data_IF_509359817178
#
_entry.id   IF_509359817178
#
_cell.length_a   1.000
_cell.length_b   1.000
_cell.length_c   1.000
_cell.angle_alpha   90.00
_cell.angle_beta   90.00
_cell.angle_gamma   90.00
#
_symmetry.space_group_name_H-M   'P 1'
#
loop_
_entity.id
_entity.type
_entity.pdbx_description
1 polymer ?
#
# COMPACT_ATOMS: atom_id res chain seq x y z
N UNK A 1 -23.12 7.89 20.46
CA UNK A 1 -22.65 8.25 20.31
C UNK A 1 -22.34 8.05 19.30
N UNK A 2 -21.71 7.66 18.88
CA UNK A 2 -21.73 7.85 18.37
C UNK A 2 -20.59 8.19 18.10
N UNK A 3 -20.63 7.84 17.75
CA UNK A 3 -19.43 7.99 17.08
C UNK A 3 -19.07 8.47 16.38
N UNK A 4 -18.41 8.50 16.04
CA UNK A 4 -17.65 8.66 15.42
C UNK A 4 -17.69 9.18 14.40
N UNK A 5 -18.23 10.05 14.87
CA UNK A 5 -17.75 10.64 14.57
C UNK A 5 -16.42 10.83 14.08
N UNK A 6 -15.31 10.65 14.46
CA UNK A 6 -14.22 10.74 14.34
C UNK A 6 -13.52 9.76 12.81
N UNK A 7 -15.03 8.71 12.45
CA UNK A 7 -14.22 8.33 11.13
C UNK A 7 -14.48 9.17 10.51
N UNK A 8 -13.33 8.86 8.96
CA UNK A 8 -13.71 9.08 7.86
C UNK A 8 -15.19 8.38 7.07
N UNK A 9 -15.43 9.02 6.41
CA UNK A 9 -17.08 8.76 5.76
C UNK A 9 -16.30 7.40 4.46
N UNK A 10 -17.01 6.96 4.71
CA UNK A 10 -16.53 5.52 3.56
C UNK A 10 -16.10 6.19 2.41
N UNK A 11 -17.10 6.89 1.95
CA UNK A 11 -16.35 7.39 0.03
C UNK A 11 -15.01 8.15 0.20
N UNK A 12 -14.62 8.92 1.61
CA UNK A 12 -13.37 9.19 1.86
C UNK A 12 -12.36 8.44 2.05
N UNK A 13 -12.45 7.21 2.30
CA UNK A 13 -11.49 6.34 2.18
C UNK A 13 -11.58 5.55 1.24
N UNK A 14 -12.54 5.39 0.64
CA UNK A 14 -12.89 4.79 -0.96
C UNK A 14 -11.73 5.63 -2.04
N UNK A 15 -11.79 7.12 -2.21
CA UNK A 15 -10.88 7.87 -2.57
C UNK A 15 -9.77 7.92 -2.43
N UNK A 16 -9.45 7.20 -1.10
CA UNK A 16 -8.15 7.43 -0.81
C UNK A 16 -7.23 5.89 -1.05
N UNK A 17 -8.43 5.18 -1.02
CA UNK A 17 -8.19 3.32 -1.66
C UNK A 17 -7.46 3.60 -3.13
N UNK A 18 -8.64 4.59 -3.67
CA UNK A 18 -8.53 4.73 -5.17
C UNK A 18 -7.33 5.44 -5.61
N UNK A 19 -6.73 6.47 -4.78
CA UNK A 19 -5.34 6.85 -5.13
C UNK A 19 -4.03 6.20 -4.98
N UNK A 20 -4.33 5.10 -4.13
CA UNK A 20 -3.02 4.44 -3.68
C UNK A 20 -2.93 3.15 -4.98
N UNK A 21 -4.15 2.91 -5.50
CA UNK A 21 -4.36 2.20 -6.17
C UNK A 21 -3.73 2.63 -7.39
N UNK A 22 -4.28 3.78 -7.67
CA UNK A 22 -3.78 4.36 -8.97
C UNK A 22 -2.24 4.96 -8.81
N UNK A 23 -1.85 4.92 -7.73
CA UNK A 23 -0.34 5.41 -7.36
C UNK A 23 0.53 3.86 -8.33
N UNK A 24 -0.36 2.79 -7.49
CA UNK A 24 0.69 1.49 -8.12
C UNK A 24 0.85 1.28 -9.45
N UNK A 25 -0.59 1.75 -10.17
CA UNK A 25 -0.77 1.60 -11.45
C UNK A 25 -0.07 2.36 -12.50
N UNK A 26 0.55 3.74 -11.93
CA UNK A 26 1.22 4.83 -12.48
C UNK A 26 2.31 3.86 -11.94
N UNK A 27 2.95 3.42 -11.28
CA UNK A 27 4.25 3.07 -11.03
C UNK A 27 4.44 1.83 -11.91
N UNK A 28 3.78 1.14 -12.21
CA UNK A 28 3.63 -0.04 -13.23
C UNK A 28 3.74 -0.15 -14.19
N UNK A 29 3.28 1.27 -14.82
CA UNK A 29 3.63 1.71 -16.13
C UNK A 29 4.58 2.72 -16.81
N UNK A 30 4.86 3.18 -15.68
CA UNK A 30 6.22 4.29 -15.73
C UNK A 30 7.28 4.33 -14.96
N UNK A 31 6.93 3.63 -13.86
CA UNK A 31 8.28 4.01 -12.30
C UNK A 31 8.07 5.27 -11.78
N UNK A 32 8.52 4.26 -10.55
CA UNK A 32 8.11 5.80 -9.49
C UNK A 32 8.17 7.17 -10.06
N UNK A 33 9.59 7.03 -10.51
CA UNK A 33 10.47 8.70 -10.59
C UNK A 33 9.59 9.46 -11.97
N UNK A 34 9.04 8.59 -12.94
CA UNK A 34 8.41 9.32 -13.89
C UNK A 34 6.07 9.30 -14.00
N UNK A 35 6.55 8.95 -12.33
CA UNK A 35 4.82 8.71 -12.10
C UNK A 35 4.61 10.49 -11.37
N UNK A 36 3.62 10.99 -11.91
CA UNK A 36 3.05 12.17 -11.56
C UNK A 36 1.32 12.57 -10.83
N UNK A 37 1.68 13.15 -10.30
CA UNK A 37 0.26 13.51 -9.67
C UNK A 37 -0.93 13.27 -11.02
N UNK A 38 -0.43 13.78 -11.92
CA UNK A 38 -1.47 13.72 -13.23
C UNK A 38 -1.67 12.70 -13.30
N UNK A 39 -0.79 11.59 -13.56
CA UNK A 39 -0.70 10.35 -14.15
C UNK A 39 -1.91 9.67 -12.75
N UNK A 40 -1.43 9.57 -11.09
CA UNK A 40 -2.06 8.94 -10.51
C UNK A 40 -3.91 9.11 -10.14
N UNK A 41 -4.31 10.79 -10.66
CA UNK A 41 -5.45 10.84 -10.37
C UNK A 41 -5.88 10.35 -11.74
N UNK A 42 -5.56 10.17 -12.96
CA UNK A 42 -5.76 10.01 -14.35
C UNK A 42 -6.16 8.37 -14.08
N UNK A 43 -5.23 7.68 -13.48
CA UNK A 43 -5.74 5.80 -13.10
C UNK A 43 -6.97 6.22 -11.88
N UNK A 44 -6.63 6.67 -10.77
CA UNK A 44 -7.97 7.11 -10.10
C UNK A 44 -9.27 7.06 -10.28
N UNK A 45 -9.09 8.30 -11.75
CA UNK A 45 -10.31 8.70 -12.16
C UNK A 45 -11.33 9.58 -11.14
N UNK A 46 -10.08 10.51 -10.66
CA UNK A 46 -10.53 11.93 -9.89
C UNK A 46 -10.04 13.15 -9.80
N UNK A 47 -9.54 13.91 -9.22
CA UNK A 47 -9.13 15.17 -9.03
C UNK A 47 -7.90 15.37 -8.66
N UNK A 48 -6.88 16.51 -9.60
CA UNK A 48 -5.56 16.60 -8.21
C UNK A 48 -6.48 17.42 -7.20
N UNK A 49 -7.39 17.92 -7.56
CA UNK A 49 -7.67 18.60 -6.11
C UNK A 49 -8.40 17.31 -5.12
N UNK A 50 -8.59 16.34 -4.83
CA UNK A 50 -9.01 15.75 -3.86
C UNK A 50 -7.69 14.62 -3.98
N UNK A 51 -6.61 14.36 -4.80
CA UNK A 51 -5.13 14.38 -4.34
C UNK A 51 -4.88 14.92 -3.18
N UNK A 52 -5.29 16.18 -3.22
CA UNK A 52 -4.39 17.12 -2.04
C UNK A 52 -5.12 17.43 -1.49
N UNK A 53 -6.16 16.87 -1.04
CA UNK A 53 -7.43 16.74 0.04
C UNK A 53 -6.62 15.31 0.84
N UNK A 54 -6.17 14.37 0.43
CA UNK A 54 -5.14 13.31 0.85
C UNK A 54 -4.33 13.19 1.69
N UNK A 55 -3.52 14.10 0.61
CA UNK A 55 -2.14 13.64 0.09
C UNK A 55 -1.28 15.06 0.04
N UNK A 56 -0.75 15.50 0.74
CA UNK A 56 -0.09 16.90 0.50
C UNK A 56 1.14 16.56 -0.82
N UNK A 57 1.75 15.46 -0.91
CA UNK A 57 2.85 15.64 -1.70
C UNK A 57 2.48 13.86 -2.25
N UNK A 58 3.39 13.24 -3.65
CA UNK A 58 3.25 12.18 -3.73
C UNK A 58 4.23 11.60 -2.99
N UNK A 59 5.37 11.51 -2.16
CA UNK A 59 5.89 11.11 -1.82
C UNK A 59 4.96 10.84 -0.38
N UNK A 60 3.85 11.50 -0.27
CA UNK A 60 3.42 10.95 1.45
C UNK A 60 2.20 10.08 0.59
N UNK A 61 2.15 10.27 -0.36
CA UNK A 61 1.14 9.24 -0.68
C UNK A 61 1.81 7.91 -1.11
N UNK A 62 3.32 7.34 -1.49
CA UNK A 62 3.87 7.09 -2.09
C UNK A 62 4.23 6.07 -0.77
N UNK A 63 4.27 7.03 0.49
CA UNK A 63 4.64 6.35 2.10
C UNK A 63 2.95 5.65 2.37
N UNK A 64 2.40 6.40 2.20
CA UNK A 64 0.99 5.53 2.84
C UNK A 64 0.94 4.25 2.17
N UNK A 65 1.10 4.33 1.12
CA UNK A 65 1.28 2.66 0.10
C UNK A 65 1.55 2.03 0.78
N UNK A 66 3.41 2.39 1.06
CA UNK A 66 4.86 0.95 1.66
C UNK A 66 4.15 0.64 2.91
N UNK A 67 3.32 2.15 3.21
CA UNK A 67 3.07 1.68 5.09
C UNK A 67 2.16 0.44 4.87
N UNK A 68 0.68 0.85 3.94
CA UNK A 68 -0.31 -0.41 3.73
C UNK A 68 0.10 -1.99 3.56
N UNK A 69 1.18 -1.65 2.34
CA UNK A 69 1.95 -3.10 2.01
C UNK A 69 2.67 -4.16 3.04
N UNK A 70 3.22 -2.66 4.12
CA UNK A 70 4.31 -3.80 5.04
C UNK A 70 3.47 -4.41 6.19
N UNK A 71 2.24 -3.98 6.37
CA UNK A 71 1.07 -4.24 7.38
C UNK A 71 0.35 -5.07 6.83
N UNK A 72 0.19 -5.84 5.37
CA UNK A 72 -0.19 -7.21 4.89
C UNK A 72 1.44 -7.90 5.10
N UNK A 73 2.74 -7.34 4.84
CA UNK A 73 3.71 -8.41 4.43
C UNK A 73 3.54 -8.85 6.39
N UNK A 74 3.66 -8.05 6.94
CA UNK A 74 3.83 -8.64 8.51
C UNK A 74 2.67 -9.31 8.94
N UNK A 75 1.64 -9.57 8.79
CA UNK A 75 0.52 -10.26 8.43
C UNK A 75 0.94 -11.54 7.86
N UNK A 76 0.80 -11.59 6.54
CA UNK A 76 1.36 -12.50 5.71
C UNK A 76 2.65 -13.24 6.67
N UNK A 77 3.83 -12.28 6.81
CA UNK A 77 4.27 -13.46 7.59
C UNK A 77 4.14 -14.25 9.03
N UNK A 78 3.57 -13.45 9.69
CA UNK A 78 3.00 -14.21 11.19
C UNK A 78 2.21 -15.23 10.85
N UNK A 79 1.37 -15.51 9.83
CA UNK A 79 0.63 -16.65 9.28
C UNK A 79 1.70 -17.46 8.77
N UNK A 80 2.38 -17.10 8.53
CA UNK A 80 3.22 -17.93 7.60
C UNK A 80 4.50 -18.88 9.04
N UNK A 81 4.30 -18.11 9.85
CA UNK A 81 5.25 -18.79 11.09
C UNK A 81 4.53 -19.91 11.69
N UNK A 82 5.31 -20.81 11.96
CA UNK A 82 5.03 -21.29 13.13
C UNK A 82 4.96 -21.45 14.43
N UNK A 83 4.47 -20.54 15.20
CA UNK A 83 4.98 -20.07 16.47
C UNK A 83 6.05 -21.52 17.61
N UNK A 84 5.59 -22.84 17.41
CA UNK A 84 5.41 -23.75 18.05
C UNK A 84 6.95 -24.39 17.78
N UNK A 85 7.68 -23.70 16.30
CA UNK A 85 8.53 -24.47 15.79
C UNK A 85 9.85 -23.83 16.32
N UNK A 86 11.50 -24.59 15.90
CA UNK A 86 12.28 -24.17 16.32
C UNK A 86 12.64 -22.68 15.81
N UNK A 87 13.09 -21.89 16.37
CA UNK A 87 13.75 -20.27 16.15
C UNK A 87 14.16 -20.63 14.61
N UNK A 88 15.24 -21.45 13.81
CA UNK A 88 15.81 -22.00 13.19
C UNK A 88 14.61 -22.06 11.92
N UNK A 89 14.04 -22.35 11.71
CA UNK A 89 12.57 -22.97 11.10
C UNK A 89 11.45 -21.78 11.22
N UNK A 90 11.65 -21.25 11.96
CA UNK A 90 10.92 -19.63 12.32
C UNK A 90 11.33 -18.83 11.07
N UNK A 91 12.58 -18.78 11.22
CA UNK A 91 13.28 -17.58 10.30
C UNK A 91 13.15 -18.09 8.72
N UNK A 92 13.32 -19.77 8.53
CA UNK A 92 13.50 -19.95 7.31
C UNK A 92 11.93 -19.69 6.90
N UNK A 93 10.69 -19.90 7.52
CA UNK A 93 9.55 -19.69 7.14
C UNK A 93 9.33 -18.22 6.70
N UNK A 94 9.32 -17.31 7.62
CA UNK A 94 9.44 -15.48 7.70
C UNK A 94 10.21 -15.16 6.19
N UNK A 95 11.29 -15.86 5.42
CA UNK A 95 12.00 -15.47 4.57
C UNK A 95 11.50 -15.84 3.09
N UNK A 96 10.81 -17.33 2.90
CA UNK A 96 10.51 -18.09 2.50
C UNK A 96 8.99 -16.55 2.24
N UNK A 97 8.27 -16.76 3.07
CA UNK A 97 7.02 -15.70 2.59
C UNK A 97 7.54 -14.40 2.40
N UNK A 98 8.48 -13.95 2.95
CA UNK A 98 8.71 -12.35 2.27
C UNK A 98 9.33 -12.79 1.18
N UNK A 99 10.06 -13.36 0.41
CA UNK A 99 10.62 -13.50 -0.93
C UNK A 99 9.04 -13.53 -2.37
N UNK A 100 7.91 -14.75 -1.26
CA UNK A 100 6.92 -15.28 -2.42
C UNK A 100 6.12 -13.69 -2.39
N UNK A 101 5.95 -12.25 -1.44
CA UNK A 101 5.23 -11.56 -1.13
C UNK A 101 5.48 -10.12 -2.15
N UNK A 102 7.62 -10.68 -2.24
CA UNK A 102 7.93 -9.72 -3.24
C UNK A 102 7.48 -9.92 -4.50
N UNK A 103 7.84 -11.20 -4.87
CA UNK A 103 7.86 -11.34 -6.61
C UNK A 103 6.05 -11.65 -6.74
N UNK A 104 4.98 -11.69 -5.92
CA UNK A 104 3.59 -11.22 -6.37
C UNK A 104 3.99 -9.52 -6.04
N UNK A 105 4.30 -8.45 -5.87
CA UNK A 105 4.11 -7.03 -5.53
C UNK A 105 5.56 -6.26 -6.44
N UNK A 106 6.06 -6.30 -7.63
CA UNK A 106 6.59 -6.18 -7.80
C UNK A 106 7.50 -4.83 -7.88
N UNK A 107 6.00 -4.07 -8.61
CA UNK A 107 6.07 -2.66 -8.66
C UNK A 107 6.28 -1.85 -6.79
N UNK A 108 5.91 -2.30 -6.07
CA UNK A 108 5.84 -2.09 -4.75
C UNK A 108 7.68 -2.02 -4.41
N UNK A 109 8.05 -2.99 -4.62
CA UNK A 109 9.44 -3.54 -4.22
C UNK A 109 10.67 -2.14 -4.89
N UNK A 110 10.14 -1.63 -5.99
CA UNK A 110 11.23 -1.07 -6.64
C UNK A 110 12.39 -0.11 -6.37
#
# INVERSE_FOLDING_TARGET
>A
MDAPVTEQPAHAQAFRRRLLDGLTASIEERGYRDTTVADIVRHARTSKRTFYDHFPTKEECFFELLTANNEDLIETLRDAIDPSAPWQEQVRQAVTAYVQTIDATPAVTL
#
